data_IF_312652609300
#
_entry.id   IF_312652609300
#
_cell.length_a   1.000
_cell.length_b   1.000
_cell.length_c   1.000
_cell.angle_alpha   90.00
_cell.angle_beta   90.00
_cell.angle_gamma   90.00
#
_symmetry.space_group_name_H-M   'P 1'
#
loop_
_entity.id
_entity.type
_entity.pdbx_description
1 polymer ?
#
# COMPACT_ATOMS: atom_id res chain seq x y z
N UNK A 1 7.75 -9.40 2.90
CA UNK A 1 7.63 -11.02 2.55
C UNK A 1 8.00 -12.16 2.15
N UNK A 2 7.85 -11.92 0.36
CA UNK A 2 8.10 -13.23 -0.02
C UNK A 2 9.72 -13.20 -0.40
N UNK A 3 10.46 -11.60 0.02
CA UNK A 3 11.62 -11.94 0.08
C UNK A 3 12.29 -12.77 1.35
N UNK A 4 11.52 -12.46 2.27
CA UNK A 4 11.56 -13.27 3.37
C UNK A 4 11.55 -14.67 3.23
N UNK A 5 10.29 -15.11 2.83
CA UNK A 5 9.89 -16.59 2.51
C UNK A 5 11.46 -16.94 1.31
N UNK A 6 11.70 -16.53 0.61
CA UNK A 6 13.02 -16.98 -0.81
C UNK A 6 13.80 -17.39 -0.13
N UNK A 7 14.63 -16.27 1.49
CA UNK A 7 15.56 -16.29 2.24
C UNK A 7 15.38 -17.87 2.74
N UNK A 8 14.47 -17.96 3.05
CA UNK A 8 14.09 -19.24 4.08
C UNK A 8 14.19 -20.44 3.39
N UNK A 9 14.34 -20.43 1.64
CA UNK A 9 14.10 -21.47 0.62
C UNK A 9 13.12 -21.49 0.28
N UNK A 10 12.24 -21.15 0.37
CA UNK A 10 10.58 -21.69 -0.62
C UNK A 10 11.11 -20.65 -1.93
N UNK A 11 10.32 -21.39 -2.77
CA UNK A 11 9.76 -21.23 -4.06
C UNK A 11 8.19 -20.18 -4.13
N UNK A 12 8.82 -18.74 -4.07
CA UNK A 12 7.65 -18.20 -4.18
C UNK A 12 7.14 -17.14 -5.46
N UNK A 13 6.32 -17.24 -5.73
CA UNK A 13 5.35 -16.68 -6.76
C UNK A 13 4.74 -15.78 -6.03
N UNK A 14 4.95 -14.01 -5.95
CA UNK A 14 4.07 -12.68 -5.53
C UNK A 14 3.08 -12.55 -6.35
N UNK A 15 2.07 -12.33 -6.28
CA UNK A 15 0.53 -12.22 -6.59
C UNK A 15 -0.14 -10.75 -5.86
N UNK A 16 -0.01 -9.79 -7.03
CA UNK A 16 -1.03 -8.75 -6.44
C UNK A 16 -2.30 -8.65 -7.27
N UNK A 17 -3.48 -8.94 -6.64
CA UNK A 17 -4.81 -8.52 -7.31
C UNK A 17 -5.36 -7.41 -7.57
N UNK A 18 -5.62 -6.58 -8.30
CA UNK A 18 -5.79 -5.34 -8.83
C UNK A 18 -7.96 -5.50 -8.55
N UNK A 19 -8.96 -4.79 -7.72
CA UNK A 19 -9.91 -5.28 -7.58
C UNK A 19 -10.55 -4.00 -8.76
N UNK A 20 -10.17 -3.86 -9.74
CA UNK A 20 -10.63 -3.32 -10.82
C UNK A 20 -12.33 -3.40 -11.27
N UNK A 21 -12.71 -4.62 -10.84
CA UNK A 21 -14.20 -4.80 -11.09
C UNK A 21 -15.12 -4.18 -9.52
N UNK A 22 -14.71 -3.81 -8.70
CA UNK A 22 -15.11 -3.34 -7.75
C UNK A 22 -15.90 -1.72 -8.01
N UNK A 23 -17.20 -1.75 -7.37
CA UNK A 23 -18.18 -0.76 -8.10
C UNK A 23 -17.13 0.81 -7.28
N UNK A 24 -17.77 1.81 -7.73
CA UNK A 24 -17.42 3.13 -7.24
C UNK A 24 -18.63 3.28 -6.37
N UNK A 25 -18.34 3.49 -4.54
CA UNK A 25 -19.45 3.29 -3.63
C UNK A 25 -20.06 4.61 -3.60
N UNK A 26 -19.07 5.56 -3.41
CA UNK A 26 -19.60 7.29 -3.49
C UNK A 26 -18.59 7.83 -3.96
N UNK A 27 -19.04 9.77 -4.37
CA UNK A 27 -18.30 10.25 -4.70
C UNK A 27 -17.02 10.39 -3.52
N UNK A 28 -16.13 10.36 -3.70
CA UNK A 28 -14.89 10.76 -2.68
C UNK A 28 -14.32 12.42 -2.32
N UNK A 29 -14.30 12.70 -1.31
CA UNK A 29 -14.43 14.07 -1.42
C UNK A 29 -12.97 15.37 -2.44
N UNK A 30 -12.40 14.02 -3.18
CA UNK A 30 -11.19 14.45 -4.07
C UNK A 30 -11.74 14.45 -6.05
N UNK A 31 -12.94 14.40 -5.73
CA UNK A 31 -13.83 14.01 -6.94
C UNK A 31 -14.35 14.59 -7.34
N UNK A 32 -14.99 15.32 -8.42
CA UNK A 32 -16.20 15.96 -8.65
C UNK A 32 -17.42 15.31 -8.71
N UNK A 33 -18.26 15.96 -8.19
CA UNK A 33 -19.85 15.56 -8.18
C UNK A 33 -20.31 15.14 -9.29
N UNK A 34 -19.85 15.41 -10.48
CA UNK A 34 -20.25 14.56 -11.56
C UNK A 34 -19.95 13.12 -11.62
N UNK A 35 -19.22 12.66 -10.88
CA UNK A 35 -19.21 11.19 -10.24
C UNK A 35 -19.99 10.64 -10.31
N UNK A 36 -20.95 11.08 -9.53
CA UNK A 36 -22.05 10.51 -8.64
C UNK A 36 -23.22 9.66 -10.07
N UNK A 37 -22.74 9.64 -10.95
CA UNK A 37 -23.51 9.05 -12.43
C UNK A 37 -22.91 8.02 -12.48
N UNK A 38 -21.51 7.52 -11.71
CA UNK A 38 -20.87 6.36 -12.09
C UNK A 38 -21.31 5.70 -10.27
N UNK A 39 -21.43 5.67 -9.40
CA UNK A 39 -21.76 5.34 -8.77
C UNK A 39 -22.78 3.61 -9.04
N UNK A 40 -21.86 2.92 -8.70
CA UNK A 40 -22.20 1.31 -8.65
C UNK A 40 -21.66 0.57 -9.85
N UNK A 41 -20.83 1.55 -10.65
CA UNK A 41 -20.10 1.30 -11.78
C UNK A 41 -18.94 0.56 -11.74
N UNK A 42 -18.03 -0.04 -12.21
CA UNK A 42 -17.17 -1.04 -12.03
C UNK A 42 -15.42 -0.11 -11.93
N UNK A 43 -15.02 0.27 -11.49
CA UNK A 43 -13.78 0.84 -11.50
C UNK A 43 -12.82 1.02 -12.72
N UNK A 44 -13.11 -0.31 -13.29
CA UNK A 44 -12.29 -0.38 -14.58
C UNK A 44 -13.07 0.30 -15.84
N UNK A 45 -14.33 0.35 -15.38
CA UNK A 45 -15.08 1.38 -16.44
C UNK A 45 -15.52 2.47 -16.60
N UNK A 46 -15.41 3.45 -15.68
CA UNK A 46 -14.76 4.33 -15.48
C UNK A 46 -14.08 5.60 -15.54
N UNK A 47 -14.03 6.60 -16.25
CA UNK A 47 -12.77 7.53 -16.78
C UNK A 47 -12.37 8.09 -15.17
N UNK A 48 -10.99 8.14 -15.46
CA UNK A 48 -10.03 8.55 -14.47
C UNK A 48 -10.27 10.36 -14.17
N UNK A 49 -10.13 10.89 -13.15
CA UNK A 49 -10.02 12.05 -12.60
C UNK A 49 -8.96 12.95 -13.39
N UNK A 50 -9.51 14.12 -13.87
CA UNK A 50 -8.53 15.18 -14.17
C UNK A 50 -8.15 16.00 -13.07
N UNK A 51 -7.27 16.92 -13.11
CA UNK A 51 -6.42 17.52 -12.00
C UNK A 51 -7.36 18.42 -11.10
N UNK A 52 -8.98 18.52 -11.45
CA UNK A 52 -10.12 19.19 -10.64
C UNK A 52 -11.18 18.19 -10.26
N UNK A 53 -10.54 16.98 -10.75
CA UNK A 53 -11.11 15.76 -9.70
C UNK A 53 -12.51 15.44 -11.02
N UNK A 54 -12.75 16.44 -12.01
CA UNK A 54 -13.90 15.97 -12.97
C UNK A 54 -13.23 14.35 -13.49
N UNK A 55 -14.42 13.85 -14.49
CA UNK A 55 -13.93 13.14 -15.17
C UNK A 55 -13.77 13.18 -16.52
N UNK A 56 -12.43 12.65 -16.86
CA UNK A 56 -11.33 12.70 -18.11
C UNK A 56 -11.57 12.05 -18.80
N UNK A 57 -12.48 12.30 -20.05
CA UNK A 57 -12.82 11.54 -21.11
C UNK A 57 -12.15 11.47 -22.27
N UNK A 58 -10.68 12.12 -22.11
CA UNK A 58 -10.16 12.02 -23.45
C UNK A 58 -8.85 11.01 -23.07
N UNK A 59 -8.58 11.01 -21.81
CA UNK A 59 -7.57 9.75 -21.12
C UNK A 59 -8.51 8.41 -21.14
N UNK A 60 -9.97 8.36 -20.94
CA UNK A 60 -10.56 7.24 -21.12
C UNK A 60 -10.23 6.44 -22.37
N UNK A 61 -10.66 7.72 -23.60
CA UNK A 61 -10.97 7.22 -24.66
C UNK A 61 -9.61 6.48 -25.20
N UNK A 62 -8.60 6.80 -24.66
CA UNK A 62 -6.92 6.39 -24.49
C UNK A 62 -6.72 4.84 -23.94
N UNK A 63 -8.19 4.75 -23.04
CA UNK A 63 -7.71 3.32 -22.55
C UNK A 63 -7.06 3.35 -21.15
N UNK A 64 -7.21 4.84 -20.56
CA UNK A 64 -7.31 5.07 -19.11
C UNK A 64 -8.36 4.92 -18.37
N UNK A 65 -8.36 3.90 -17.50
CA UNK A 65 -9.41 4.23 -16.52
C UNK A 65 -8.95 4.44 -15.03
N UNK A 66 -10.55 4.59 -14.30
CA UNK A 66 -10.39 5.14 -13.27
C UNK A 66 -8.84 4.28 -12.05
N UNK A 67 -9.29 2.58 -11.99
CA UNK A 67 -8.39 1.95 -11.67
C UNK A 67 -7.34 1.96 -12.34
N UNK A 68 -6.84 2.34 -13.29
CA UNK A 68 -5.72 2.44 -13.66
C UNK A 68 -4.87 3.51 -13.17
N UNK A 69 -5.34 4.93 -13.42
CA UNK A 69 -4.85 5.95 -12.76
C UNK A 69 -4.40 5.42 -11.50
N UNK A 70 -5.14 5.19 -10.33
CA UNK A 70 -4.20 5.04 -8.79
C UNK A 70 -4.01 3.83 -8.98
N UNK A 71 -3.45 2.91 -9.95
CA UNK A 71 -2.72 1.80 -10.16
C UNK A 71 -1.50 2.39 -10.34
N UNK A 72 -1.44 3.16 -11.41
CA UNK A 72 0.03 3.60 -12.06
C UNK A 72 0.86 4.08 -10.88
N UNK A 73 1.15 5.37 -10.12
CA UNK A 73 1.99 5.76 -8.96
C UNK A 73 2.12 5.11 -8.02
N UNK A 74 1.07 3.76 -7.38
CA UNK A 74 1.34 2.36 -6.75
C UNK A 74 2.78 1.45 -7.41
N UNK A 75 2.07 1.52 -8.60
CA UNK A 75 3.06 0.41 -9.99
C UNK A 75 4.42 0.95 -9.72
N UNK A 76 4.57 1.86 -9.78
CA UNK A 76 5.94 3.20 -10.17
C UNK A 76 6.39 3.05 -8.50
N UNK A 77 5.81 3.04 -7.28
CA UNK A 77 6.15 3.17 -6.29
C UNK A 77 6.58 1.61 -5.54
N UNK A 78 6.32 0.45 -6.38
CA UNK A 78 6.76 -1.22 -5.68
C UNK A 78 7.78 -0.88 -6.95
N UNK A 79 8.13 -0.45 -7.92
CA UNK A 79 9.49 -0.21 -8.24
C UNK A 79 10.41 0.48 -7.82
N UNK A 80 10.54 1.18 -7.37
CA UNK A 80 11.34 1.84 -6.60
C UNK A 80 12.19 0.98 -5.19
N UNK A 81 10.70 0.51 -4.69
CA UNK A 81 10.70 -0.41 -3.19
C UNK A 81 11.61 -1.67 -3.73
N UNK A 82 12.04 -2.00 -5.03
CA UNK A 82 12.26 -3.41 -6.18
C UNK A 82 11.38 -4.42 -5.39
N UNK A 83 10.02 -4.21 -5.41
CA UNK A 83 8.51 -5.08 -5.02
C UNK A 83 7.98 -5.20 -6.46
N UNK A 84 8.02 -6.83 -7.46
CA UNK A 84 7.73 -6.98 -8.42
C UNK A 84 6.69 -7.83 -8.30
N UNK A 85 5.49 -8.22 -7.84
CA UNK A 85 4.65 -8.83 -8.24
C UNK A 85 4.32 -9.07 -9.74
N UNK A 86 3.23 -10.61 -9.92
CA UNK A 86 2.71 -10.37 -11.32
C UNK A 86 1.42 -10.08 -11.00
N UNK A 87 1.05 -8.96 -11.74
CA UNK A 87 -0.13 -8.02 -11.02
C UNK A 87 -1.60 -9.19 -12.21
N UNK A 88 -2.91 -9.17 -11.34
CA UNK A 88 -3.91 -9.90 -11.79
C UNK A 88 -4.90 -8.97 -11.82
N UNK A 89 -5.43 -8.23 -12.99
CA UNK A 89 -6.22 -7.15 -13.36
C UNK A 89 -8.28 -8.20 -12.65
N UNK A 90 -8.80 -8.01 -11.75
CA UNK A 90 -9.44 -8.64 -11.45
C UNK A 90 -11.09 -8.59 -12.44
N UNK A 91 -11.22 -7.40 -13.22
CA UNK A 91 -12.43 -7.21 -14.32
C UNK A 91 -12.11 -7.94 -15.27
N UNK A 92 -10.56 -7.62 -15.61
CA UNK A 92 -9.79 -9.24 -16.93
C UNK A 92 -10.18 -10.45 -16.56
N UNK A 93 -10.21 -10.67 -15.36
CA UNK A 93 -10.67 -11.84 -14.87
C UNK A 93 -11.68 -12.68 -14.87
N UNK A 94 -12.86 -11.76 -14.51
CA UNK A 94 -14.10 -12.51 -14.94
C UNK A 94 -14.47 -11.79 -16.19
N UNK A 95 -14.07 -11.21 -16.92
CA UNK A 95 -14.24 -11.07 -18.64
C UNK A 95 -13.89 -12.14 -18.82
N UNK A 96 -12.34 -12.76 -18.49
CA UNK A 96 -12.05 -13.83 -19.14
C UNK A 96 -12.44 -15.60 -18.89
N UNK A 97 -13.40 -15.30 -17.97
CA UNK A 97 -14.29 -16.31 -17.75
C UNK A 97 -13.30 -17.09 -16.27
N UNK A 98 -12.31 -16.59 -15.88
CA UNK A 98 -11.36 -17.10 -14.68
C UNK A 98 -12.21 -17.71 -13.72
N UNK A 99 -13.30 -17.12 -13.21
CA UNK A 99 -14.41 -17.05 -12.09
C UNK A 99 -15.82 -18.14 -12.04
N UNK A 100 -15.71 -18.17 -13.58
CA UNK A 100 -16.31 -18.89 -13.94
C UNK A 100 -17.46 -20.18 -13.36
N UNK A 101 -15.96 -21.16 -12.85
CA UNK A 101 -16.42 -22.14 -12.50
C UNK A 101 -16.70 -21.92 -10.95
N UNK A 102 -15.70 -20.90 -9.85
CA UNK A 102 -16.24 -20.79 -8.40
C UNK A 102 -17.73 -19.91 -8.31
N UNK A 103 -17.78 -19.23 -9.45
CA UNK A 103 -18.99 -18.60 -9.43
C UNK A 103 -20.52 -19.22 -9.97
N UNK A 104 -20.33 -20.22 -10.52
CA UNK A 104 -21.26 -21.14 -10.57
C UNK A 104 -21.42 -21.98 -9.25
N UNK A 105 -20.35 -22.72 -8.93
CA UNK A 105 -20.70 -23.33 -7.25
C UNK A 105 -20.94 -22.39 -6.30
N UNK A 106 -20.55 -20.85 -6.43
CA UNK A 106 -21.16 -19.94 -5.57
C UNK A 106 -22.69 -19.99 -5.72
N UNK A 107 -23.08 -20.11 -6.91
CA UNK A 107 -24.49 -19.59 -6.94
C UNK A 107 -25.00 -20.98 -6.56
N UNK A 108 -24.95 -22.01 -7.44
CA UNK A 108 -24.98 -23.50 -6.54
C UNK A 108 -25.43 -23.92 -5.05
N UNK A 109 -24.27 -23.13 -4.47
CA UNK A 109 -24.56 -23.13 -2.96
C UNK A 109 -25.22 -21.64 -2.24
N UNK A 110 -25.53 -20.88 -2.86
CA UNK A 110 -26.32 -19.88 -1.97
C UNK A 110 -26.46 -19.96 -0.89
N UNK A 111 -27.76 -20.81 -0.19
CA UNK A 111 -27.77 -21.12 0.85
C UNK A 111 -27.24 -21.46 2.08
N UNK A 112 -26.17 -22.45 1.80
CA UNK A 112 -24.58 -22.81 2.36
C UNK A 112 -23.73 -22.00 2.62
N UNK A 113 -23.52 -21.02 1.52
CA UNK A 113 -23.00 -19.54 1.88
C UNK A 113 -23.34 -18.20 2.78
N UNK A 114 -24.57 -18.51 2.91
CA UNK A 114 -25.82 -17.47 3.43
C UNK A 114 -25.38 -18.26 4.80
N UNK A 115 -25.51 -19.24 5.28
CA UNK A 115 -25.35 -19.84 6.64
C UNK A 115 -24.18 -19.58 7.09
N UNK A 116 -23.08 -19.63 6.57
CA UNK A 116 -21.95 -19.76 6.74
C UNK A 116 -20.99 -17.84 7.12
N UNK A 117 -22.12 -17.11 6.29
CA UNK A 117 -21.69 -15.96 6.82
C UNK A 117 -22.63 -15.56 7.66
N UNK A 118 -23.40 -15.54 7.76
CA UNK A 118 -24.61 -15.45 8.83
C UNK A 118 -23.85 -15.89 10.38
N UNK A 119 -23.70 -17.67 10.32
CA UNK A 119 -23.38 -18.10 11.50
C UNK A 119 -21.64 -17.37 11.95
N UNK A 120 -21.24 -17.28 11.03
CA UNK A 120 -19.47 -17.37 11.23
C UNK A 120 -19.59 -15.37 11.40
N UNK A 121 -19.89 -14.36 10.67
CA UNK A 121 -19.76 -13.49 11.30
C UNK A 121 -20.69 -12.63 12.19
N UNK A 122 -21.92 -13.05 12.36
CA UNK A 122 -22.91 -12.55 12.86
C UNK A 122 -23.84 -11.90 11.93
N UNK A 123 -23.76 -11.10 10.80
CA UNK A 123 -24.53 -10.58 10.11
C UNK A 123 -25.71 -11.01 9.62
N UNK A 124 -26.56 -10.28 9.43
CA UNK A 124 -27.69 -10.98 8.80
C UNK A 124 -27.93 -10.46 7.48
N UNK A 125 -28.08 -11.42 6.79
CA UNK A 125 -28.21 -10.69 5.20
C UNK A 125 -29.85 -10.89 4.93
N UNK A 126 -29.60 -9.83 4.04
CA UNK A 126 -31.24 -9.60 3.46
C UNK A 126 -31.62 -10.73 3.15
N UNK A 127 -33.48 -10.99 2.62
CA UNK A 127 -33.74 -12.26 2.72
C UNK A 127 -33.64 -12.31 0.94
N UNK A 128 -33.42 -11.25 -0.03
CA UNK A 128 -33.20 -11.54 -1.27
C UNK A 128 -31.72 -11.52 -1.47
N UNK A 129 -30.79 -11.66 -0.74
CA UNK A 129 -29.70 -11.78 -0.72
C UNK A 129 -28.79 -13.16 -1.63
N UNK A 130 -27.95 -12.70 -2.53
CA UNK A 130 -27.83 -13.84 -3.64
C UNK A 130 -25.98 -13.82 -3.36
N UNK A 131 -25.10 -14.99 -4.28
CA UNK A 131 -23.99 -14.51 -3.92
C UNK A 131 -23.09 -14.39 -5.54
N UNK A 132 -24.13 -13.36 -5.82
CA UNK A 132 -24.10 -12.52 -7.79
C UNK A 132 -24.00 -10.95 -7.54
N UNK A 133 -23.99 -10.20 -7.78
CA UNK A 133 -24.06 -8.95 -8.43
C UNK A 133 -23.90 -8.90 -9.79
N UNK A 134 -25.19 -8.73 -10.29
CA UNK A 134 -25.79 -9.00 -11.61
C UNK A 134 -25.19 -7.32 -12.16
N UNK A 135 -24.72 -7.14 -13.59
CA UNK A 135 -24.46 -5.34 -14.01
C UNK A 135 -25.52 -5.27 -14.90
N UNK A 136 -26.66 -4.13 -14.78
CA UNK A 136 -27.39 -3.43 -15.53
C UNK A 136 -26.97 -3.16 -16.76
N UNK A 137 -28.24 -2.44 -17.38
CA UNK A 137 -28.03 -2.09 -19.11
C UNK A 137 -27.10 -1.03 -19.14
N UNK A 138 -26.74 -0.45 -17.61
CA UNK A 138 -26.55 1.11 -17.83
C UNK A 138 -24.73 0.65 -17.11
N UNK A 139 -24.25 -0.39 -16.49
CA UNK A 139 -23.38 -0.58 -16.34
C UNK A 139 -23.05 -0.59 -14.56
N UNK A 140 -23.72 -0.39 -13.91
CA UNK A 140 -24.42 -0.57 -12.51
C UNK A 140 -24.57 -1.26 -11.90
N UNK A 141 -23.85 -2.26 -10.43
CA UNK A 141 -24.44 -3.21 -9.80
C UNK A 141 -25.15 -2.75 -8.68
N UNK A 142 -25.67 -1.46 -8.62
CA UNK A 142 -26.30 -0.98 -7.30
C UNK A 142 -28.08 -1.02 -8.15
N UNK A 143 -28.72 -1.26 -6.66
CA UNK A 143 -30.29 -1.41 -6.75
C UNK A 143 -30.70 -2.57 -7.80
N UNK A 144 -29.85 -3.73 -7.86
CA UNK A 144 -29.94 -4.41 -8.49
C UNK A 144 -30.50 -5.98 -7.55
N UNK A 145 -31.89 -6.52 -8.03
CA UNK A 145 -32.15 -7.80 -7.20
C UNK A 145 -32.55 -8.83 -7.77
N UNK A 146 -31.53 -9.56 -7.48
CA UNK A 146 -31.65 -11.70 -8.43
C UNK A 146 -33.09 -11.99 -7.93
N UNK A 147 -33.91 -12.12 -8.95
CA UNK A 147 -35.10 -12.93 -8.93
C UNK A 147 -35.28 -14.66 -9.19
N UNK A 148 -34.00 -15.07 -9.76
CA UNK A 148 -33.73 -16.53 -10.09
C UNK A 148 -32.12 -16.98 -10.75
N UNK A 149 -32.36 -17.89 -10.45
CA UNK A 149 -30.89 -18.88 -11.08
C UNK A 149 -31.27 -20.10 -11.86
N UNK A 150 -30.66 -20.31 -12.61
CA UNK A 150 -30.86 -21.31 -14.15
C UNK A 150 -29.40 -21.46 -14.50
N UNK A 151 -28.38 -21.96 -13.99
CA UNK A 151 -26.81 -22.40 -13.95
C UNK A 151 -27.08 -22.17 -16.00
N UNK A 152 -25.96 -21.72 -16.24
CA UNK A 152 -25.05 -20.51 -15.19
C UNK A 152 -25.87 -18.97 -15.56
N UNK A 153 -27.33 -18.48 -15.39
CA UNK A 153 -27.83 -17.69 -15.82
C UNK A 153 -28.64 -17.40 -14.78
N UNK A 154 -28.25 -16.20 -14.16
CA UNK A 154 -29.38 -15.27 -12.81
C UNK A 154 -30.02 -14.59 -13.78
N UNK A 155 -31.06 -14.78 -13.00
CA UNK A 155 -32.52 -13.66 -12.82
C UNK A 155 -32.46 -12.53 -12.53
N UNK A 156 -32.82 -11.14 -12.70
CA UNK A 156 -32.68 -9.67 -12.05
C UNK A 156 -33.44 -9.07 -12.72
N UNK A 157 -34.01 -8.20 -11.27
CA UNK A 157 -34.63 -6.88 -11.95
C UNK A 157 -34.17 -5.54 -11.04
N UNK A 158 -33.83 -4.39 -11.48
CA UNK A 158 -33.39 -2.89 -11.25
C UNK A 158 -34.24 -2.54 -10.02
N UNK A 159 -33.82 -1.45 -9.64
CA UNK A 159 -34.99 -0.19 -9.15
C UNK A 159 -35.82 0.29 -9.72
N UNK A 160 -35.94 0.02 -11.71
CA UNK A 160 -37.03 1.26 -12.17
C UNK A 160 -37.81 -0.61 -12.52
N UNK A 161 -37.99 -1.45 -12.17
CA UNK A 161 -38.24 -2.45 -12.95
C UNK A 161 -38.25 -3.00 -13.82
N UNK A 162 -36.88 -3.34 -14.16
CA UNK A 162 -36.01 -3.55 -15.63
C UNK A 162 -36.05 -5.06 -15.31
N UNK A 163 -36.24 -6.02 -16.38
CA UNK A 163 -35.63 -6.94 -15.89
C UNK A 163 -34.07 -7.70 -16.97
N UNK A 164 -34.10 -8.04 -16.19
CA UNK A 164 -32.46 -8.40 -16.98
C UNK A 164 -31.79 -10.15 -16.72
N UNK A 165 -30.87 -10.69 -17.55
CA UNK A 165 -30.23 -12.00 -17.28
C UNK A 165 -28.49 -11.53 -17.31
N UNK A 166 -28.13 -12.22 -16.34
CA UNK A 166 -26.18 -12.05 -16.33
C UNK A 166 -26.01 -13.59 -16.37
N UNK A 167 -25.10 -13.75 -17.40
CA UNK A 167 -24.17 -15.00 -17.22
C UNK A 167 -22.94 -14.82 -17.10
N UNK A 168 -23.54 -15.70 -15.36
CA UNK A 168 -21.84 -15.81 -14.24
C UNK A 168 -20.50 -16.35 -14.95
N UNK A 169 -20.35 -17.04 -16.23
CA UNK A 169 -19.30 -17.25 -16.96
C UNK A 169 -18.61 -16.25 -18.08
N UNK A 170 -19.64 -15.27 -18.24
CA UNK A 170 -19.16 -14.25 -19.04
C UNK A 170 -18.63 -12.89 -18.41
N UNK A 171 -18.42 -12.69 -17.20
CA UNK A 171 -18.14 -11.24 -16.23
C UNK A 171 -19.32 -10.72 -16.46
N UNK A 172 -20.37 -11.36 -16.67
CA UNK A 172 -21.71 -10.02 -16.80
C UNK A 172 -22.37 -9.64 -15.21
N UNK A 173 -21.11 -9.71 -14.02
CA UNK A 173 -21.62 -9.37 -12.42
C UNK A 173 -20.32 -10.06 -11.88
N UNK A 174 -20.32 -10.02 -10.74
CA UNK A 174 -19.22 -10.30 -9.79
C UNK A 174 -19.87 -10.98 -8.73
N UNK A 175 -19.26 -11.58 -7.66
CA UNK A 175 -19.34 -12.15 -6.20
C UNK A 175 -18.97 -11.02 -5.38
N UNK A 176 -19.97 -11.01 -4.26
CA UNK A 176 -19.74 -10.32 -3.61
C UNK A 176 -18.32 -10.41 -2.83
N UNK A 177 -17.69 -9.35 -1.98
CA UNK A 177 -16.29 -9.36 -1.76
C UNK A 177 -16.16 -10.96 -0.45
N UNK A 178 -16.72 -11.16 0.26
CA UNK A 178 -16.50 -12.08 0.97
C UNK A 178 -16.20 -13.10 0.30
N UNK A 179 -17.15 -13.84 -0.27
CA UNK A 179 -16.90 -14.66 -1.45
C UNK A 179 -16.25 -14.31 -2.72
N UNK A 180 -15.93 -13.29 -3.02
CA UNK A 180 -14.95 -12.69 -4.01
C UNK A 180 -13.39 -13.25 -3.69
N UNK A 181 -13.02 -13.09 -2.28
CA UNK A 181 -11.81 -13.23 -1.81
C UNK A 181 -11.25 -14.74 -1.93
N UNK A 182 -12.50 -15.54 -1.24
CA UNK A 182 -12.19 -17.28 -1.33
C UNK A 182 -11.79 -17.91 -2.57
N UNK A 183 -12.93 -17.33 -3.54
CA UNK A 183 -12.93 -17.45 -5.04
C UNK A 183 -11.78 -17.30 -5.71
N UNK A 184 -11.00 -16.30 -5.33
CA UNK A 184 -9.70 -15.83 -6.04
C UNK A 184 -8.31 -16.86 -5.34
N UNK A 185 -8.22 -17.34 -3.94
CA UNK A 185 -7.50 -18.21 -3.57
C UNK A 185 -8.31 -19.55 -4.56
N UNK A 186 -9.03 -20.34 -4.96
CA UNK A 186 -9.25 -20.78 -5.05
C UNK A 186 -8.70 -21.52 -6.86
N UNK A 187 -9.38 -20.52 -7.28
CA UNK A 187 -8.64 -20.23 -8.77
C UNK A 187 -7.28 -20.16 -9.36
N UNK A 188 -6.65 -19.11 -8.22
CA UNK A 188 -5.26 -18.67 -8.37
C UNK A 188 -3.95 -19.84 -7.77
N UNK A 189 -4.58 -20.31 -6.91
CA UNK A 189 -3.95 -20.95 -5.95
C UNK A 189 -3.41 -20.45 -5.06
N UNK A 190 -3.93 -19.33 -4.25
CA UNK A 190 -2.85 -19.03 -3.27
C UNK A 190 -2.64 -19.83 -2.10
N UNK A 191 -1.41 -19.66 -1.63
CA UNK A 191 -1.01 -21.11 -0.82
C UNK A 191 -0.56 -20.01 0.57
N UNK A 192 -0.53 -18.65 0.84
CA UNK A 192 -0.13 -17.74 1.64
C UNK A 192 -0.75 -16.34 1.44
N UNK A 193 -1.70 -16.07 2.26
CA UNK A 193 -2.59 -14.89 2.92
C UNK A 193 -2.00 -13.79 3.57
N UNK A 194 -1.08 -12.72 3.62
CA UNK A 194 -0.74 -11.40 4.23
C UNK A 194 -1.91 -10.01 4.44
N UNK A 195 -2.45 -10.22 5.71
CA UNK A 195 -4.01 -9.22 5.52
C UNK A 195 -3.46 -8.62 6.88
N UNK A 196 -4.42 -7.27 7.00
CA UNK A 196 -4.33 -6.33 8.22
C UNK A 196 -5.29 -7.00 9.34
N UNK A 197 -5.22 -6.34 10.19
CA UNK A 197 -6.02 -7.43 11.66
C UNK A 197 -7.31 -7.08 11.38
N UNK A 198 -7.95 -6.42 11.05
CA UNK A 198 -9.37 -6.23 10.92
C UNK A 198 -10.18 -7.49 10.37
N UNK A 199 -9.50 -8.26 9.21
CA UNK A 199 -9.49 -9.38 8.11
C UNK A 199 -9.61 -10.59 9.32
N UNK A 200 -8.48 -10.70 10.18
CA UNK A 200 -8.10 -11.39 10.60
C UNK A 200 -9.05 -11.27 12.12
N UNK A 201 -9.77 -10.97 12.71
CA UNK A 201 -11.11 -10.97 14.04
C UNK A 201 -11.59 -12.13 13.94
N UNK A 202 -12.04 -12.19 14.59
CA UNK A 202 -12.87 -13.97 14.87
C UNK A 202 -14.06 -12.66 14.36
N UNK A 203 -14.56 -14.27 13.63
CA UNK A 203 -16.03 -13.85 12.72
C UNK A 203 -15.62 -12.85 11.27
N UNK A 204 -14.43 -12.34 11.29
CA UNK A 204 -13.58 -11.87 9.91
C UNK A 204 -14.12 -12.27 8.84
N UNK A 205 -13.05 -11.66 7.51
CA UNK A 205 -13.42 -11.93 6.22
C UNK A 205 -13.00 -13.42 6.00
N UNK A 206 -11.85 -13.77 6.95
CA UNK A 206 -10.71 -14.57 6.95
C UNK A 206 -11.78 -15.79 7.43
N UNK A 207 -12.21 -15.47 8.54
CA UNK A 207 -12.93 -17.09 8.79
C UNK A 207 -13.83 -17.46 8.05
N UNK A 208 -14.61 -16.46 7.74
CA UNK A 208 -15.97 -17.47 6.14
C UNK A 208 -15.24 -17.65 5.06
N UNK A 209 -14.21 -16.93 4.35
CA UNK A 209 -13.36 -17.04 3.51
C UNK A 209 -12.72 -18.52 3.46
N UNK A 210 -12.47 -19.04 4.93
CA UNK A 210 -11.99 -20.60 5.30
C UNK A 210 -12.77 -21.58 5.04
N UNK A 211 -14.62 -21.09 5.36
CA UNK A 211 -14.97 -22.47 5.35
C UNK A 211 -15.95 -21.79 3.78
N UNK A 212 -15.81 -20.79 3.33
CA UNK A 212 -16.52 -20.70 1.71
C UNK A 212 -15.50 -21.46 0.56
N UNK A 213 -14.36 -21.28 0.57
CA UNK A 213 -13.21 -21.86 0.21
C UNK A 213 -13.31 -23.53 -0.32
N UNK A 214 -13.75 -24.59 0.55
CA UNK A 214 -13.80 -25.72 0.86
C UNK A 214 -14.77 -26.12 -0.52
N UNK A 215 -16.00 -24.86 -0.41
CA UNK A 215 -17.00 -25.35 -1.31
C UNK A 215 -16.61 -25.16 -2.58
N UNK A 216 -15.41 -24.60 -3.21
CA UNK A 216 -14.20 -24.75 -3.89
C UNK A 216 -13.45 -26.11 -3.96
N UNK A 217 -13.62 -26.89 -3.51
CA UNK A 217 -12.48 -28.40 -3.50
C UNK A 217 -11.01 -27.86 -3.18
N UNK A 218 -10.95 -26.90 -2.52
CA UNK A 218 -9.55 -25.77 -2.02
C UNK A 218 -9.24 -25.75 -0.55
N UNK A 219 -8.14 -25.80 0.10
CA UNK A 219 -7.56 -25.65 1.07
C UNK A 219 -7.52 -23.69 1.18
N UNK A 220 -7.84 -23.32 2.32
CA UNK A 220 -7.47 -21.87 3.25
C UNK A 220 -6.29 -21.64 2.82
N UNK A 221 -5.81 -20.27 2.47
CA UNK A 221 -4.49 -19.92 2.71
C UNK A 221 -4.06 -19.56 3.75
N UNK A 222 -2.53 -20.08 4.20
CA UNK A 222 -1.77 -19.69 5.26
C UNK A 222 -1.85 -18.36 5.77
N UNK A 223 -2.46 -17.91 6.72
CA UNK A 223 -2.34 -16.74 6.75
C UNK A 223 -1.01 -15.86 7.61
N UNK A 224 -0.63 -14.38 7.15
CA UNK A 224 0.10 -13.88 8.03
C UNK A 224 -0.86 -13.03 8.19
N UNK A 225 -1.72 -12.60 9.76
CA UNK A 225 -2.18 -11.27 9.92
C UNK A 225 -0.92 -9.96 10.67
N UNK A 226 -0.59 -8.95 10.22
CA UNK A 226 0.00 -8.28 10.40
C UNK A 226 -0.99 -6.64 11.13
N UNK A 227 -0.60 -6.03 12.08
CA UNK A 227 -1.11 -4.77 12.22
C UNK A 227 -0.87 -3.46 11.40
N UNK A 228 -1.49 -2.43 11.34
CA UNK A 228 -1.90 -1.27 11.23
C UNK A 228 -0.72 -0.31 10.77
N UNK A 229 -0.50 -0.02 9.82
CA UNK A 229 0.45 1.56 9.11
C UNK A 229 -0.21 2.72 9.76
N UNK A 230 0.36 3.59 10.47
CA UNK A 230 -0.21 4.78 11.12
C UNK A 230 0.67 5.96 10.81
N UNK A 231 0.12 7.16 10.44
CA UNK A 231 0.67 8.40 10.62
C UNK A 231 1.20 8.89 11.92
N UNK A 232 2.31 9.41 12.32
CA UNK A 232 1.77 9.78 13.95
C UNK A 232 1.36 11.03 13.70
N UNK A 233 0.62 11.23 15.19
CA UNK A 233 -0.53 12.14 15.34
C UNK A 233 -2.08 12.13 14.63
N UNK A 234 -2.02 11.20 13.75
CA UNK A 234 -3.03 11.40 12.95
C UNK A 234 -4.00 9.74 12.82
N UNK A 235 -3.50 8.94 13.59
CA UNK A 235 -4.21 7.88 13.48
C UNK A 235 -3.62 6.85 12.46
N UNK A 236 -4.74 5.31 12.40
CA UNK A 236 -4.81 4.85 11.22
C UNK A 236 -4.73 5.25 9.70
N UNK A 237 -4.08 5.01 8.66
CA UNK A 237 -4.12 5.57 7.54
C UNK A 237 -5.58 5.14 6.90
N UNK A 238 -6.70 5.78 6.21
CA UNK A 238 -7.56 5.99 5.30
C UNK A 238 -7.82 6.90 4.11
N UNK A 239 -7.61 6.59 3.41
CA UNK A 239 -7.50 6.93 1.90
C UNK A 239 -9.59 7.33 2.02
N UNK A 240 -9.87 6.93 2.61
CA UNK A 240 -11.66 7.45 2.57
C UNK A 240 -11.68 8.99 3.64
N UNK A 241 -10.39 8.84 4.08
CA UNK A 241 -10.78 10.61 5.34
C UNK A 241 -9.75 11.44 4.74
N UNK A 242 -9.12 11.01 4.31
CA UNK A 242 -7.83 12.00 3.18
C UNK A 242 -6.62 11.90 4.36
N UNK A 243 -6.17 11.28 5.41
CA UNK A 243 -5.59 10.75 6.13
C UNK A 243 -4.39 9.65 5.75
N UNK A 244 -3.58 10.38 4.71
CA UNK A 244 -3.09 9.05 4.39
C UNK A 244 -1.57 9.52 3.72
N UNK A 245 -0.20 9.38 3.27
CA UNK A 245 0.79 9.32 2.68
C UNK A 245 0.94 8.12 1.46
N UNK A 246 0.77 9.31 0.57
CA UNK A 246 0.83 8.03 -0.96
C UNK A 246 2.67 7.39 -0.42
N UNK A 247 2.20 6.42 -1.53
CA UNK A 247 3.40 5.30 -1.62
C UNK A 247 5.08 6.66 -2.22
N UNK A 248 4.56 6.64 -3.26
CA UNK A 248 5.32 8.12 -4.44
C UNK A 248 6.06 9.02 -3.35
N UNK A 249 4.82 9.91 -2.43
CA UNK A 249 5.14 10.80 -1.29
C UNK A 249 6.21 10.31 -0.20
N UNK A 250 5.95 9.31 0.38
CA UNK A 250 7.02 8.59 1.36
C UNK A 250 8.01 8.64 0.80
N UNK A 251 8.36 7.93 -0.35
CA UNK A 251 9.74 7.74 -1.15
C UNK A 251 10.53 9.11 -1.81
N UNK A 252 9.74 10.14 -1.72
CA UNK A 252 10.28 11.29 -1.70
C UNK A 252 11.08 11.96 -0.70
N UNK A 253 10.61 11.55 0.61
CA UNK A 253 11.12 12.19 1.15
C UNK A 253 12.21 10.94 2.07
N UNK A 254 12.41 9.57 2.01
CA UNK A 254 13.51 8.91 2.68
C UNK A 254 14.03 7.82 1.28
N UNK A 255 15.12 7.50 1.49
CA UNK A 255 15.25 6.58 0.11
C UNK A 255 14.48 5.04 0.49
N UNK A 256 14.46 4.61 -0.63
CA UNK A 256 14.20 3.08 -0.40
C UNK A 256 13.99 2.02 0.58
N UNK A 257 14.85 1.80 0.81
CA UNK A 257 16.16 0.91 1.52
C UNK A 257 15.51 1.00 3.33
N UNK A 258 15.33 2.37 3.08
CA UNK A 258 15.09 2.72 4.72
C UNK A 258 13.61 2.89 4.89
N UNK A 259 12.89 2.83 3.79
CA UNK A 259 11.51 2.61 3.94
C UNK A 259 10.94 1.39 3.91
N UNK A 260 12.37 0.81 3.59
CA UNK A 260 11.70 -1.21 3.33
C UNK A 260 12.23 -1.78 4.42
N UNK A 261 13.59 -1.08 5.69
CA UNK A 261 13.83 -1.06 6.64
C UNK A 261 12.78 -0.86 8.18
N UNK A 262 12.18 0.52 8.04
CA UNK A 262 10.52 0.63 8.60
C UNK A 262 9.68 -0.91 8.69
N UNK A 263 9.73 -1.42 7.50
CA UNK A 263 8.71 -2.74 7.38
C UNK A 263 9.29 -3.72 8.00
N UNK A 264 10.69 -3.92 7.93
CA UNK A 264 11.45 -5.19 8.03
C UNK A 264 11.91 -5.43 9.29
N UNK A 265 12.30 -4.16 10.09
CA UNK A 265 12.46 -4.13 11.72
C UNK A 265 11.26 -4.45 12.39
N UNK A 266 10.43 -3.89 11.91
CA UNK A 266 9.01 -4.66 12.65
C UNK A 266 8.30 -5.25 12.30
N UNK A 267 8.05 -6.11 13.51
CA UNK A 267 7.63 -7.32 13.75
C UNK A 267 6.15 -7.01 13.26
N UNK A 268 5.25 -8.39 12.69
CA UNK A 268 3.99 -8.30 12.09
C UNK A 268 2.94 -7.95 13.01
N UNK A 269 3.25 -8.13 14.36
CA UNK A 269 1.93 -7.88 15.68
C UNK A 269 2.64 -6.69 15.94
N UNK A 270 3.05 -5.55 15.70
CA UNK A 270 3.47 -4.49 16.00
C UNK A 270 2.94 -3.60 14.79
N UNK A 271 1.76 -2.54 15.56
CA UNK A 271 1.72 -1.32 14.26
C UNK A 271 2.90 -0.49 14.22
N UNK A 272 3.70 -0.02 12.70
CA UNK A 272 4.10 0.78 12.30
C UNK A 272 3.81 2.14 12.57
N UNK A 273 4.04 2.69 12.97
CA UNK A 273 3.67 4.70 12.95
C UNK A 273 5.17 4.85 12.24
N UNK A 274 4.28 5.63 11.03
CA UNK A 274 4.98 6.15 9.81
C UNK A 274 5.29 8.27 10.35
N UNK A 275 6.43 8.34 10.92
CA UNK A 275 6.54 9.87 11.43
C UNK A 275 7.07 10.33 10.54
N UNK A 276 6.68 11.02 9.66
CA UNK A 276 7.37 12.20 8.34
C UNK A 276 8.06 13.46 8.65
N UNK A 277 7.81 13.37 10.32
CA UNK A 277 8.87 14.86 10.98
C UNK A 277 10.30 14.09 11.57
N UNK A 278 10.51 14.81 13.13
CA UNK A 278 11.84 13.99 13.24
C UNK A 278 11.54 12.46 13.18
N UNK A 279 10.82 11.65 13.41
CA UNK A 279 10.92 10.72 13.34
C UNK A 279 11.83 9.39 12.05
N UNK A 280 11.70 10.50 11.12
CA UNK A 280 12.42 9.94 9.78
C UNK A 280 13.85 10.12 9.79
N UNK A 281 13.66 11.38 10.61
CA UNK A 281 15.60 11.63 10.89
C UNK A 281 16.15 10.71 11.63
N UNK A 282 15.05 9.80 12.50
CA UNK A 282 15.78 8.94 13.64
C UNK A 282 15.79 7.61 12.68
N UNK A 283 14.72 7.38 11.87
CA UNK A 283 14.81 5.78 11.44
C UNK A 283 15.92 5.86 10.05
N UNK A 284 16.08 7.11 9.45
CA UNK A 284 17.63 6.86 8.65
C UNK A 284 18.60 7.22 9.76
N UNK A 285 19.13 7.65 10.79
CA UNK A 285 19.89 7.38 11.48
C UNK A 285 20.39 5.75 11.37
N UNK A 286 18.59 5.19 12.50
CA UNK A 286 19.14 3.95 12.73
C UNK A 286 19.68 2.97 11.71
N UNK A 287 18.86 3.26 10.88
CA UNK A 287 18.93 2.60 9.54
C UNK A 287 20.63 2.21 9.03
N UNK A 288 20.91 3.35 9.14
CA UNK A 288 22.73 3.91 8.76
C UNK A 288 24.09 3.30 9.81
N UNK A 289 23.40 3.43 11.26
CA UNK A 289 24.02 2.88 12.46
C UNK A 289 24.00 0.97 11.77
N UNK A 290 22.83 0.85 11.68
CA UNK A 290 22.66 -0.59 11.36
C UNK A 290 23.55 -1.04 9.98
N UNK A 291 23.51 -0.20 8.95
CA UNK A 291 24.70 -0.65 7.83
C UNK A 291 25.75 -0.67 8.64
N UNK A 292 26.63 0.12 9.20
CA UNK A 292 27.74 -0.04 10.06
C UNK A 292 27.99 -1.04 10.85
N UNK A 293 27.32 -1.73 11.29
CA UNK A 293 27.36 -2.64 12.27
C UNK A 293 28.00 -4.16 11.83
N UNK A 294 28.69 -4.82 12.40
CA UNK A 294 29.62 -6.11 12.10
C UNK A 294 29.04 -7.09 12.63
N UNK A 295 28.04 -7.78 12.37
CA UNK A 295 27.41 -8.70 12.76
C UNK A 295 28.16 -9.84 13.15
N UNK A 296 28.81 -10.04 12.15
CA UNK A 296 30.10 -11.64 12.64
C UNK A 296 30.72 -11.23 13.53
N UNK A 297 31.30 -10.45 13.85
CA UNK A 297 32.02 -10.11 15.29
C UNK A 297 30.99 -9.99 16.49
N UNK A 298 30.09 -9.63 16.19
CA UNK A 298 28.94 -9.15 17.47
C UNK A 298 28.52 -10.55 17.95
N UNK A 299 28.08 -11.52 16.81
CA UNK A 299 27.39 -13.07 16.75
C UNK A 299 28.95 -14.31 17.34
N UNK A 300 30.20 -13.36 17.53
CA UNK A 300 31.44 -14.17 18.12
C UNK A 300 31.32 -13.57 19.71
N UNK A 301 30.63 -12.56 20.07
CA UNK A 301 30.97 -12.15 21.64
C UNK A 301 30.62 -13.67 22.44
N UNK A 302 31.30 -13.38 23.33
CA UNK A 302 31.17 -14.81 24.67
C UNK A 302 30.16 -13.91 25.78
N UNK A 303 29.30 -15.11 25.69
CA UNK A 303 28.46 -14.48 27.28
C UNK A 303 26.94 -14.29 26.36
N UNK A 304 27.19 -14.07 25.18
CA UNK A 304 25.96 -13.45 24.72
C UNK A 304 24.78 -14.67 25.13
N UNK A 305 23.66 -14.00 25.87
CA UNK A 305 21.98 -14.43 25.96
C UNK A 305 21.42 -14.72 24.62
N UNK A 306 20.62 -15.84 24.78
CA UNK A 306 19.87 -16.47 23.31
C UNK A 306 19.45 -15.01 23.03
N UNK A 307 18.83 -14.57 24.13
CA UNK A 307 17.41 -13.00 23.63
C UNK A 307 18.89 -11.91 22.70
N UNK A 308 20.08 -11.93 23.27
CA UNK A 308 20.80 -11.14 21.90
C UNK A 308 21.16 -11.44 21.10
N UNK A 309 21.32 -12.69 21.31
CA UNK A 309 21.71 -13.76 19.54
C UNK A 309 20.38 -13.14 18.73
N UNK A 310 19.44 -13.72 18.90
CA UNK A 310 18.03 -13.37 18.16
C UNK A 310 17.77 -11.86 18.09
N UNK A 311 17.88 -10.71 18.64
CA UNK A 311 18.16 -9.75 18.45
C UNK A 311 19.52 -9.41 17.51
N UNK A 312 20.42 -9.55 17.61
CA UNK A 312 21.47 -9.54 16.44
C UNK A 312 21.03 -10.01 14.95
N UNK A 313 20.48 -11.20 14.95
CA UNK A 313 19.77 -11.95 13.77
C UNK A 313 18.82 -11.11 13.18
N UNK A 314 18.07 -10.74 13.77
CA UNK A 314 16.97 -10.08 13.34
C UNK A 314 17.36 -8.63 12.99
N UNK A 315 18.19 -7.86 13.55
CA UNK A 315 18.83 -6.55 12.78
C UNK A 315 19.61 -7.05 11.94
N UNK A 316 20.40 -8.18 11.43
CA UNK A 316 20.80 -8.32 10.74
C UNK A 316 20.12 -8.53 9.33
N UNK A 317 19.10 -9.97 9.39
CA UNK A 317 17.59 -10.04 8.65
C UNK A 317 16.99 -8.53 7.89
N UNK A 318 16.46 -7.60 8.83
CA UNK A 318 16.22 -6.40 8.61
C UNK A 318 16.94 -5.64 7.55
N UNK A 319 18.31 -5.31 8.19
CA UNK A 319 18.70 -5.23 7.06
C UNK A 319 18.88 -5.93 5.60
N UNK A 320 19.44 -6.91 5.38
CA UNK A 320 19.37 -7.60 4.71
C UNK A 320 17.98 -7.83 3.34
N UNK A 321 17.07 -7.70 4.64
CA UNK A 321 15.41 -7.73 3.66
C UNK A 321 15.61 -6.38 2.99
N UNK A 322 16.07 -5.05 3.59
CA UNK A 322 15.91 -3.92 2.76
C UNK A 322 16.59 -3.27 1.89
N UNK A 323 17.78 -3.77 1.97
CA UNK A 323 18.39 -3.55 1.06
C UNK A 323 18.09 -3.90 -0.78
N UNK A 324 18.66 -3.00 -1.64
CA UNK A 324 17.57 -3.42 -2.83
C UNK A 324 18.91 -3.49 -4.38
N UNK A 325 19.97 -2.56 -3.65
CA UNK A 325 21.35 -2.92 -4.78
C UNK A 325 22.49 -3.77 -3.46
N UNK A 326 23.12 -4.01 -4.51
CA UNK A 326 24.46 -4.15 -3.47
C UNK A 326 25.22 -2.81 -2.93
N UNK A 327 25.68 -3.05 -2.06
CA UNK A 327 26.03 -1.73 -1.36
C UNK A 327 26.54 -0.95 -1.63
N UNK A 328 26.25 0.30 -1.98
CA UNK A 328 27.25 1.45 -2.49
C UNK A 328 27.13 1.60 -1.27
N UNK A 329 28.57 2.55 -0.81
CA UNK A 329 29.60 2.83 0.22
C UNK A 329 27.76 4.34 0.64
N UNK A 330 28.09 3.98 2.26
CA UNK A 330 27.09 4.29 3.16
C UNK A 330 27.38 5.88 2.96
N UNK A 331 27.00 6.93 2.47
CA UNK A 331 27.13 8.31 2.75
C UNK A 331 27.24 8.69 4.35
N UNK A 332 28.55 9.37 4.34
CA UNK A 332 28.86 9.57 5.87
C UNK A 332 28.03 10.72 6.12
N UNK A 333 27.28 11.39 5.98
CA UNK A 333 26.19 12.59 5.97
C UNK A 333 25.18 12.24 6.68
N UNK A 334 24.85 12.42 7.62
CA UNK A 334 23.04 12.42 8.01
C UNK A 334 22.29 12.93 7.55
N UNK A 335 21.01 12.59 7.64
CA UNK A 335 19.69 12.95 7.04
C UNK A 335 19.64 14.81 7.63
N UNK A 336 20.16 14.88 9.37
CA UNK A 336 19.81 15.62 9.78
C UNK A 336 20.90 17.23 9.64
N UNK A 337 22.02 16.58 9.22
CA UNK A 337 23.28 17.83 8.82
C UNK A 337 22.46 17.96 7.80
N UNK A 338 22.40 17.13 6.41
CA UNK A 338 21.65 17.20 5.10
C UNK A 338 20.99 18.25 5.28
N UNK A 339 19.57 18.39 5.88
CA UNK A 339 18.49 19.01 6.38
C UNK A 339 18.86 20.61 6.61
N UNK A 340 19.85 20.63 7.56
CA UNK A 340 20.00 21.91 8.25
C UNK A 340 20.98 22.64 6.84
N UNK A 341 22.20 21.79 5.91
CA UNK A 341 22.64 22.37 5.01
C UNK A 341 21.44 22.80 3.97
N UNK A 342 20.24 21.93 3.44
CA UNK A 342 19.58 22.34 2.85
C UNK A 342 18.75 23.61 3.18
N UNK A 343 18.33 23.78 4.14
CA UNK A 343 18.20 24.72 4.52
C UNK A 343 18.77 25.92 4.77
N UNK A 344 19.67 26.03 5.02
CA UNK A 344 21.11 27.52 4.88
C UNK A 344 21.60 27.86 3.45
N UNK A 345 21.86 26.67 2.56
CA UNK A 345 22.93 26.72 1.40
C UNK A 345 21.36 26.85 0.22
N UNK A 346 21.40 27.22 -0.87
CA UNK A 346 20.61 27.51 -1.92
C UNK A 346 20.89 26.88 -3.03
N UNK A 347 22.04 26.45 -3.16
CA UNK A 347 23.30 25.73 -4.13
C UNK A 347 23.51 24.51 -3.64
N UNK A 348 23.52 23.28 -4.61
CA UNK A 348 23.96 22.20 -4.20
C UNK A 348 25.57 22.20 -3.92
N UNK A 349 26.55 22.71 -5.16
CA UNK A 349 28.16 23.09 -4.81
C UNK A 349 27.86 23.84 -3.49
N UNK A 350 27.06 24.77 -3.22
CA UNK A 350 28.27 25.11 -1.96
C UNK A 350 27.45 23.79 -0.61
N UNK A 351 26.35 23.42 -0.40
CA UNK A 351 26.35 22.13 0.29
C UNK A 351 27.90 21.10 0.58
N UNK A 352 28.02 20.97 -1.19
CA UNK A 352 29.26 19.64 -0.83
C UNK A 352 30.61 20.56 -0.52
N UNK A 353 31.04 21.88 -0.49
CA UNK A 353 31.79 22.18 -0.59
C UNK A 353 31.51 22.36 1.04
N UNK A 354 30.75 22.83 1.64
CA UNK A 354 30.88 22.90 3.17
C UNK A 354 30.96 21.47 3.71
N UNK A 355 30.55 19.97 3.18
CA UNK A 355 31.00 19.16 3.64
C UNK A 355 32.68 18.58 3.43
N UNK A 356 33.21 19.33 2.61
CA UNK A 356 34.49 19.25 2.52
C UNK A 356 34.83 17.90 0.95
N UNK A 357 33.32 17.76 0.32
CA UNK A 357 33.25 16.78 -0.63
C UNK A 357 33.68 17.66 -1.86
N UNK A 358 34.66 16.73 -3.14
CA UNK A 358 34.95 17.38 -4.31
C UNK A 358 34.43 15.76 -5.22
N UNK A 359 34.03 16.90 -6.77
CA UNK A 359 33.54 16.63 -7.79
C UNK A 359 33.95 14.83 -8.18
N UNK A 360 34.02 13.95 -8.54
CA UNK A 360 32.19 13.84 -8.54
C UNK A 360 31.94 13.21 -7.36
N UNK A 361 30.29 13.65 -7.14
CA UNK A 361 29.75 13.60 -6.11
C UNK A 361 28.68 12.47 -6.19
N UNK A 362 29.19 11.25 -5.55
CA UNK A 362 27.99 9.84 -5.36
C UNK A 362 26.81 10.47 -5.39
N UNK A 363 25.85 9.59 -6.77
CA UNK A 363 24.53 9.83 -7.09
C UNK A 363 23.49 9.65 -5.96
N UNK A 364 23.67 8.73 -5.06
CA UNK A 364 23.45 8.33 -3.93
C UNK A 364 23.11 9.60 -2.84
N UNK A 365 24.35 10.13 -2.19
CA UNK A 365 24.33 11.47 -2.12
C UNK A 365 23.31 12.79 -2.62
N UNK A 366 23.61 13.27 -3.93
CA UNK A 366 22.91 13.68 -4.33
C UNK A 366 21.51 13.33 -4.25
N UNK A 367 21.03 12.35 -4.23
CA UNK A 367 19.38 11.72 -4.32
C UNK A 367 19.04 12.13 -2.74
N UNK A 368 19.58 11.76 -1.85
CA UNK A 368 19.66 11.81 -0.13
C UNK A 368 19.44 14.07 -0.28
N UNK A 369 20.47 14.77 -0.76
CA UNK A 369 20.15 15.98 -0.42
C UNK A 369 19.13 16.23 -1.27
N UNK A 370 18.27 15.66 -2.38
CA UNK A 370 17.15 16.38 -2.80
C UNK A 370 16.03 15.89 -2.00
N UNK A 371 16.27 14.92 -1.54
CA UNK A 371 14.42 14.58 -0.31
C UNK A 371 14.99 15.13 0.27
N UNK A 372 16.39 15.88 1.34
CA UNK A 372 16.25 16.60 2.74
C UNK A 372 15.75 17.83 2.01
N UNK A 373 15.97 18.40 0.51
CA UNK A 373 15.22 19.66 0.31
C UNK A 373 13.61 19.36 -0.04
N UNK A 374 13.42 18.47 -0.07
CA UNK A 374 11.77 18.14 -0.72
C UNK A 374 11.32 18.50 0.57
N UNK A 375 11.65 17.10 1.63
CA UNK A 375 11.21 17.43 2.78
C UNK A 375 11.27 18.73 3.71
N UNK A 376 12.30 19.34 3.92
CA UNK A 376 12.56 20.76 4.43
C UNK A 376 11.60 21.50 3.70
N UNK A 377 10.75 21.50 2.74
CA UNK A 377 9.89 22.22 2.15
C UNK A 377 8.60 21.72 1.75
N UNK A 378 8.59 20.73 2.17
CA UNK A 378 7.16 20.01 2.78
C UNK A 378 6.39 20.71 3.65
N UNK A 379 4.69 20.04 3.94
CA UNK A 379 4.39 20.57 5.42
C UNK A 379 4.75 19.30 6.37
N UNK A 380 5.56 18.19 6.00
CA UNK A 380 5.79 17.35 7.08
C UNK A 380 7.13 18.05 7.81
N UNK A 381 7.62 19.23 7.40
CA UNK A 381 9.01 19.75 8.17
C UNK A 381 8.55 20.13 9.34
N UNK A 382 9.21 20.00 10.36
CA UNK A 382 8.85 20.52 11.71
C UNK A 382 9.46 21.46 11.97
N UNK A 383 8.08 22.88 12.46
CA UNK A 383 8.43 23.93 12.51
C UNK A 383 9.54 24.64 13.38
N UNK A 384 9.50 23.91 14.40
CA UNK A 384 10.59 24.44 15.29
C UNK A 384 11.85 24.14 14.91
N UNK A 385 11.96 23.06 13.55
CA UNK A 385 13.30 22.92 12.66
C UNK A 385 13.66 24.20 11.45
N UNK A 386 12.99 24.84 11.30
CA UNK A 386 13.05 25.42 10.19
C UNK A 386 13.80 26.71 11.14
N UNK A 387 15.19 26.85 9.78
CA UNK A 387 15.99 28.12 10.22
C UNK A 387 15.60 29.22 8.91
N UNK A 388 15.07 30.70 10.14
CA UNK A 388 14.89 32.23 9.32
C UNK A 388 16.79 32.22 9.07
N UNK A 389 16.92 32.97 7.87
CA UNK A 389 17.89 33.18 7.28
C UNK A 389 17.71 34.86 7.83
N UNK A 390 18.24 35.46 8.43
CA UNK A 390 18.78 36.47 8.73
C UNK A 390 18.98 37.55 7.29
N UNK A 391 18.08 38.48 6.94
CA UNK A 391 18.52 39.52 6.03
C UNK A 391 19.87 40.65 6.45
N UNK A 392 19.65 40.48 7.72
CA UNK A 392 20.44 41.69 8.59
C UNK A 392 20.92 40.85 9.46
N UNK A 393 22.27 40.82 10.07
CA UNK A 393 22.95 40.73 11.27
C UNK A 393 21.71 40.83 12.34
N UNK A 394 21.49 40.29 13.17
CA UNK A 394 21.21 40.57 14.64
C UNK A 394 22.21 41.79 15.04
N UNK A 395 21.59 42.80 15.77
CA UNK A 395 22.15 43.50 16.66
C UNK A 395 23.56 42.77 17.76
N UNK A 396 22.22 42.67 18.51
CA UNK A 396 22.80 41.87 19.60
C UNK A 396 23.85 40.65 19.30
N UNK A 397 23.63 40.17 18.63
CA UNK A 397 24.96 39.17 18.20
C UNK A 397 26.18 39.79 17.83
N UNK A 398 26.29 40.93 17.00
CA UNK A 398 27.40 42.00 16.28
C UNK A 398 27.96 42.38 17.77
N UNK A 399 27.32 43.18 18.77
CA UNK A 399 27.67 43.08 20.14
C UNK A 399 28.59 42.19 21.11
N UNK A 400 28.63 40.87 20.41
CA UNK A 400 29.16 39.82 21.56
C UNK A 400 30.30 39.03 20.69
N UNK A 401 30.55 39.90 19.54
CA UNK A 401 31.85 39.99 18.76
C UNK A 401 32.86 40.75 19.24
N UNK A 402 34.06 40.36 19.43
CA UNK A 402 35.04 40.94 19.83
C UNK A 402 36.19 40.82 18.69
N UNK A 403 37.38 41.78 18.98
CA UNK A 403 37.81 42.03 17.90
C UNK A 403 38.73 40.39 17.26
N UNK A 404 38.79 39.57 18.37
CA UNK A 404 39.70 37.86 18.53
C UNK A 404 38.63 36.94 17.79
N UNK A 405 37.46 37.39 18.11
CA UNK A 405 36.04 36.75 17.27
C UNK A 405 35.86 36.41 16.06
N UNK A 406 36.67 37.76 14.85
CA UNK A 406 36.17 38.38 13.91
C UNK A 406 37.44 37.69 12.80
N UNK A 407 38.46 36.98 13.51
CA UNK A 407 39.75 36.22 12.41
C UNK A 407 38.88 34.63 12.89
#
# INVERSE_FOLDING_TARGET
>A
IAKAARKAGLDVEFVFIVDSADPLRKVYSFLDDSYAQYIGHQLKQIPPPNQDGCPDMDRFAEGVSYADHFLEPFKQALEQIDVRPRFIDNYDSYASGKFSETARIACNNAANIREIIERVSGRELSEDWFPWNPIDANGSIDGIHVTGWNDPIVSWTDSEGNHGTSDVTKGEGKLPWRIDWPAKWAWIGVTMEPFGKDHGAAGGSYDTGKEIVQLFSKDAPVDLTYEWISLRGQGAMSSSSGNTIGPLEALSLVPPEILRYLVASTKPNKAIEFDTGMGLVNLADEFERTTLRDFSIEMQKEGLSRRQLVAIEDAKTALELSLISPHEETASVTFRHLAMLAQTKSRDDDVWRSLGMNEPIAQSMKDRLHRMRTWVQSQHFPEELRITILQQPNPHAIDLLDEDNMT
#
